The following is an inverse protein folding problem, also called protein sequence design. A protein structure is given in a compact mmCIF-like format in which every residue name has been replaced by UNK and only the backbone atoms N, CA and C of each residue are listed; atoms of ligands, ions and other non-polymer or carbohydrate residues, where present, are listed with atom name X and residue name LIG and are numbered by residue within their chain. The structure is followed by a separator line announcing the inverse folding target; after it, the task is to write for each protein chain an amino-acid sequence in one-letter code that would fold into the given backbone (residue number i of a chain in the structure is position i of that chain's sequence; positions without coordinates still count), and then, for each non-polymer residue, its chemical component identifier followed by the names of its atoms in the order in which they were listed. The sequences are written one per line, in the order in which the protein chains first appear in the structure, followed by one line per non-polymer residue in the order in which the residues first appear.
data_IF_310223518531
#
_entry.id   IF_310223518531
#
_cell.length_a   1.000
_cell.length_b   1.000
_cell.length_c   1.000
_cell.angle_alpha   90.00
_cell.angle_beta   90.00
_cell.angle_gamma   90.00
#
_symmetry.space_group_name_H-M   'P 1'
#
loop_
_entity.id
_entity.type
_entity.pdbx_description
1 polymer ?
#
# COMPACT_ATOMS: atom_id res chain seq x y z
N UNK A 1 -3.97 -14.96 -14.00
CA UNK A 1 -3.29 -14.72 -13.50
C UNK A 1 -3.53 -15.80 -12.00
N UNK A 2 -2.45 -15.78 -10.96
CA UNK A 2 -2.95 -16.51 -9.88
C UNK A 2 -2.91 -15.55 -8.98
N UNK A 3 -3.98 -15.63 -8.16
CA UNK A 3 -4.19 -14.58 -7.33
C UNK A 3 -2.47 -14.20 -6.17
N UNK A 4 -2.38 -13.02 -5.56
CA UNK A 4 -0.89 -12.92 -5.22
C UNK A 4 -1.26 -13.19 -3.70
N UNK A 5 -0.47 -13.47 -3.21
CA UNK A 5 -0.10 -14.60 -1.56
C UNK A 5 -0.13 -13.23 -0.80
N UNK A 6 0.92 -12.08 -0.97
CA UNK A 6 1.48 -10.91 -0.53
C UNK A 6 1.51 -9.89 -1.44
N UNK A 7 0.56 -8.52 -1.36
CA UNK A 7 0.13 -7.14 -1.77
C UNK A 7 0.67 -6.13 -0.77
N UNK A 8 1.28 -5.24 -1.02
CA UNK A 8 2.08 -4.03 -0.20
C UNK A 8 0.50 -3.26 -0.68
N UNK A 9 0.10 -2.54 0.12
CA UNK A 9 -1.29 -1.36 0.02
C UNK A 9 -0.65 0.50 0.07
N UNK A 10 -0.40 1.03 -0.83
CA UNK A 10 -0.34 2.37 -1.01
C UNK A 10 -1.74 3.04 -0.66
N UNK A 11 -1.52 4.26 -0.22
CA UNK A 11 -2.73 5.27 0.34
C UNK A 11 -3.90 5.31 -0.70
N UNK A 12 -3.47 5.42 -1.97
CA UNK A 12 -4.66 5.77 -2.81
C UNK A 12 -5.28 4.84 -3.12
N UNK A 13 -5.15 3.15 -3.12
CA UNK A 13 -5.32 1.91 -3.06
C UNK A 13 -6.86 2.00 -1.62
N UNK A 14 -6.30 2.68 -0.30
CA UNK A 14 -6.72 1.98 0.63
C UNK A 14 -7.82 3.53 0.94
N UNK A 15 -7.43 4.32 0.28
CA UNK A 15 -8.99 5.66 0.36
C UNK A 15 -10.09 4.67 -0.60
N UNK A 16 -9.54 4.60 -1.64
CA UNK A 16 -10.68 4.00 -2.68
C UNK A 16 -11.49 2.55 -1.84
N UNK A 17 -10.53 2.31 -1.16
CA UNK A 17 -10.94 0.29 -0.32
C UNK A 17 -11.90 1.03 0.32
N UNK A 18 -11.90 2.10 1.50
CA UNK A 18 -12.82 2.65 2.47
C UNK A 18 -13.71 3.23 2.19
N UNK A 19 -14.00 4.12 0.64
CA UNK A 19 -14.57 4.82 0.23
C UNK A 19 -15.75 4.43 -0.63
N UNK A 20 -16.67 3.73 -0.19
CA UNK A 20 -17.81 3.19 -1.31
C UNK A 20 -18.29 4.30 -2.59
N UNK A 21 -18.41 5.81 -2.60
CA UNK A 21 -18.33 6.37 -3.11
C UNK A 21 -17.22 7.28 -4.34
N UNK A 22 -16.57 5.80 -4.15
CA UNK A 22 -15.38 6.18 -4.89
C UNK A 22 -15.56 5.20 -6.19
N UNK A 23 -15.37 6.04 -7.49
CA UNK A 23 -15.37 5.52 -8.66
C UNK A 23 -14.44 4.07 -9.11
N UNK A 24 -13.39 4.06 -8.24
CA UNK A 24 -12.61 2.82 -7.91
C UNK A 24 -12.73 1.57 -7.17
N UNK A 25 -13.76 2.23 -5.79
CA UNK A 25 -14.27 1.41 -4.74
C UNK A 25 -14.42 -0.09 -5.36
N UNK A 26 -15.00 -0.52 -6.40
CA UNK A 26 -15.45 -1.84 -6.57
C UNK A 26 -14.37 -2.89 -7.09
N UNK A 27 -13.85 -2.09 -8.11
CA UNK A 27 -12.37 -2.76 -8.44
C UNK A 27 -11.50 -3.00 -7.65
N UNK A 28 -11.13 -1.91 -6.66
CA UNK A 28 -10.35 -1.90 -5.68
C UNK A 28 -10.50 -2.72 -4.26
N UNK A 29 -11.71 -2.88 -3.94
CA UNK A 29 -12.38 -4.17 -3.27
C UNK A 29 -12.22 -5.49 -3.52
N UNK A 30 -12.59 -5.79 -5.31
CA UNK A 30 -11.84 -7.20 -5.48
C UNK A 30 -10.76 -7.60 -5.56
N UNK A 31 -9.50 -6.20 -5.74
CA UNK A 31 -8.48 -6.68 -5.73
C UNK A 31 -7.51 -7.00 -4.94
N UNK A 32 -8.10 -6.18 -3.40
CA UNK A 32 -7.63 -6.64 -2.62
C UNK A 32 -8.41 -7.42 -1.82
N UNK A 33 -9.70 -8.24 -2.30
CA UNK A 33 -10.17 -9.39 -1.66
C UNK A 33 -8.72 -10.38 -2.30
N UNK A 34 -8.64 -10.54 -3.11
CA UNK A 34 -7.53 -11.71 -3.72
C UNK A 34 -5.84 -11.89 -2.69
N UNK A 35 -5.92 -10.96 -2.09
CA UNK A 35 -4.30 -10.90 -1.52
C UNK A 35 -4.65 -11.84 0.16
N UNK A 36 -3.83 -12.82 -0.28
CA UNK A 36 -3.30 -13.73 0.99
C UNK A 36 -3.08 -12.99 2.23
N UNK A 37 -2.59 -11.77 1.68
CA UNK A 37 -1.79 -11.38 3.16
C UNK A 37 -1.44 -9.51 2.71
N UNK A 38 -2.11 -8.98 3.32
CA UNK A 38 -1.72 -7.19 3.08
C UNK A 38 -1.00 -6.72 3.36
N UNK A 39 0.13 -5.58 3.57
CA UNK A 39 1.00 -5.47 4.09
C UNK A 39 0.91 -3.73 3.99
N UNK A 40 0.43 -3.00 5.05
CA UNK A 40 0.14 -1.57 5.25
C UNK A 40 1.26 -1.18 6.16
N UNK A 41 2.16 0.04 5.19
CA UNK A 41 3.55 0.65 5.81
C UNK A 41 2.68 1.58 6.81
N UNK A 42 3.94 1.79 8.21
CA UNK A 42 3.24 3.01 9.07
C UNK A 42 3.35 3.63 8.37
N UNK A 43 4.05 4.33 7.51
CA UNK A 43 4.22 5.51 6.25
C UNK A 43 2.89 5.65 5.96
N UNK A 44 2.52 4.54 4.94
CA UNK A 44 1.04 4.94 4.56
C UNK A 44 -0.28 4.82 5.32
N UNK A 45 -0.07 3.87 6.61
CA UNK A 45 -0.98 3.87 7.58
C UNK A 45 -1.19 5.10 7.93
N UNK A 46 -0.41 6.37 8.37
CA UNK A 46 -0.16 8.01 9.04
C UNK A 46 -0.86 8.88 8.11
N UNK A 47 -0.40 8.77 6.81
CA UNK A 47 -0.80 9.36 5.31
C UNK A 47 -2.27 9.31 5.46
N UNK A 48 -2.84 8.00 5.29
CA UNK A 48 -4.31 7.73 5.09
C UNK A 48 -4.79 7.98 6.53
N UNK A 49 -5.00 8.07 7.84
CA UNK A 49 -5.21 8.72 8.94
C UNK A 49 -5.30 10.43 8.47
N UNK A 50 -4.00 10.92 8.44
CA UNK A 50 -4.61 12.50 7.86
C UNK A 50 -5.15 12.99 7.28
N UNK A 51 -5.31 12.41 5.80
CA UNK A 51 -6.25 12.47 5.16
C UNK A 51 -7.86 12.27 5.08
N UNK A 52 -8.17 11.08 5.98
CA UNK A 52 -9.53 10.83 6.18
C UNK A 52 -9.60 12.08 7.46
N UNK A 53 -8.84 12.22 8.69
CA UNK A 53 -9.48 13.05 9.52
C UNK A 53 -9.81 14.26 8.49
N UNK A 54 -8.63 14.49 8.07
CA UNK A 54 -8.65 15.93 7.16
C UNK A 54 -9.97 16.23 6.88
N UNK A 55 -10.82 15.71 5.87
CA UNK A 55 -11.65 15.23 4.72
C UNK A 55 -12.92 14.70 5.29
N UNK A 56 -12.54 13.97 6.24
CA UNK A 56 -14.07 13.15 6.37
C UNK A 56 -14.11 13.56 7.69
N UNK A 57 -13.19 13.71 8.47
CA UNK A 57 -13.16 14.19 9.81
C UNK A 57 -12.47 12.98 11.00
N UNK A 58 -12.38 13.06 12.13
CA UNK A 58 -12.28 12.06 13.21
C UNK A 58 -12.89 10.63 13.24
N UNK A 59 -14.09 10.66 13.42
CA UNK A 59 -14.88 9.62 13.61
C UNK A 59 -14.71 8.51 12.22
N UNK A 60 -14.29 9.05 11.05
CA UNK A 60 -14.45 8.46 10.10
C UNK A 60 -13.02 7.42 10.02
N UNK A 61 -11.67 8.59 10.22
CA UNK A 61 -10.33 8.46 10.41
C UNK A 61 -10.27 6.72 11.57
N UNK A 62 -11.06 7.37 12.78
CA UNK A 62 -11.14 6.25 13.63
C UNK A 62 -11.71 5.18 13.61
N UNK A 63 -12.84 4.93 12.83
CA UNK A 63 -13.27 3.80 11.93
C UNK A 63 -12.47 3.17 11.30
N UNK A 64 -11.82 3.59 10.36
CA UNK A 64 -10.57 3.25 9.93
C UNK A 64 -9.78 2.09 10.10
N UNK A 65 -9.21 3.09 11.48
CA UNK A 65 -8.59 2.50 12.49
C UNK A 65 -8.73 1.32 13.12
N UNK A 66 -9.56 0.96 13.46
CA UNK A 66 -10.23 0.31 14.30
C UNK A 66 -10.78 -1.18 13.42
N UNK A 67 -10.62 -0.65 12.10
CA UNK A 67 -11.02 -1.86 10.79
C UNK A 67 -9.70 -2.41 10.80
N UNK A 68 -8.67 -1.58 10.56
CA UNK A 68 -7.44 -1.98 10.10
C UNK A 68 -7.04 -2.82 11.28
N UNK A 69 -7.29 -2.25 12.73
CA UNK A 69 -6.11 -2.99 13.76
C UNK A 69 -6.91 -4.28 13.92
N UNK A 70 -8.35 -4.35 13.80
CA UNK A 70 -9.04 -6.13 13.87
C UNK A 70 -8.56 -6.66 12.55
N UNK A 71 -7.85 -6.57 11.53
CA UNK A 71 -7.31 -7.25 10.33
C UNK A 71 -5.87 -7.73 10.42
N UNK A 72 -5.25 -6.80 11.35
CA UNK A 72 -3.55 -7.13 12.01
C UNK A 72 -4.23 -8.05 13.02
N UNK A 73 -4.96 -8.07 13.71
CA UNK A 73 -5.11 -8.88 15.34
C UNK A 73 -5.42 -10.10 14.47
N UNK A 74 -6.47 -10.46 13.51
CA UNK A 74 -6.56 -11.54 12.61
C UNK A 74 -5.61 -12.20 11.79
N UNK A 75 -4.07 -11.54 11.91
CA UNK A 75 -3.58 -12.26 11.14
C UNK A 75 -3.81 -12.03 9.15
N UNK A 76 -4.55 -11.00 8.74
CA UNK A 76 -5.18 -10.83 7.86
C UNK A 76 -4.43 -9.68 6.95
N UNK A 77 -4.02 -8.73 7.81
CA UNK A 77 -3.44 -7.61 7.30
C UNK A 77 -1.84 -7.61 8.45
N UNK A 78 -1.08 -6.71 7.77
CA UNK A 78 0.12 -6.80 9.02
C UNK A 78 0.54 -5.10 8.37
N UNK A 79 0.96 -4.47 9.93
CA UNK A 79 1.35 -3.21 9.61
C UNK A 79 2.68 -3.01 10.20
N UNK A 80 4.12 -3.51 9.32
CA UNK A 80 5.54 -3.91 9.92
C UNK A 80 6.46 -2.92 10.40
N UNK A 81 7.28 -3.16 11.20
CA UNK A 81 8.36 -2.00 11.66
C UNK A 81 9.08 -1.82 10.25
N UNK A 82 8.98 -0.13 10.11
CA UNK A 82 9.84 0.16 8.62
C UNK A 82 11.73 0.94 9.31
N UNK A 83 11.74 1.22 10.61
CA UNK A 83 12.90 1.69 11.11
C UNK A 83 13.83 1.11 10.34
N UNK A 84 14.26 -0.57 10.71
CA UNK A 84 15.47 -0.98 10.00
C UNK A 84 15.48 -0.70 8.56
N UNK A 85 14.91 -0.28 7.11
CA UNK A 85 14.41 -0.09 6.51
C UNK A 85 14.84 1.15 5.73
N UNK A 86 14.88 1.83 6.83
CA UNK A 86 14.75 3.48 6.49
C UNK A 86 15.97 3.90 5.49
N UNK A 87 17.13 3.23 5.59
CA UNK A 87 18.60 3.75 5.01
C UNK A 87 18.07 3.07 3.48
N UNK A 88 17.38 1.89 3.16
CA UNK A 88 17.35 1.27 1.87
C UNK A 88 16.02 2.18 1.35
N UNK A 89 15.17 3.31 2.27
CA UNK A 89 14.33 3.58 1.64
C UNK A 89 14.78 5.40 1.27
N UNK A 90 15.38 5.52 1.58
CA UNK A 90 16.80 7.06 1.63
C UNK A 90 17.54 6.58 0.46
N UNK A 91 18.43 5.80 0.20
CA UNK A 91 18.78 5.32 -1.11
C UNK A 91 18.19 5.42 -2.10
N UNK A 92 17.08 4.80 -2.36
CA UNK A 92 16.00 4.95 -3.01
C UNK A 92 15.52 6.15 -3.97
N UNK A 93 15.51 7.07 -2.45
CA UNK A 93 14.86 8.48 -2.87
C UNK A 93 15.87 9.35 -3.57
N UNK A 94 17.27 9.39 -3.07
CA UNK A 94 18.49 9.69 -3.83
C UNK A 94 18.55 9.57 -5.01
N UNK A 95 17.94 8.11 -5.66
CA UNK A 95 18.07 8.02 -7.13
C UNK A 95 17.02 9.03 -7.67
N UNK A 96 15.77 8.60 -6.71
CA UNK A 96 14.23 9.04 -7.73
C UNK A 96 13.60 9.55 -6.88
N UNK A 97 14.12 11.35 -6.76
CA UNK A 97 13.17 12.35 -5.87
C UNK A 97 12.19 12.76 -6.35
N UNK A 98 11.50 12.25 -7.25
CA UNK A 98 10.30 12.30 -7.23
C UNK A 98 9.44 11.57 -7.09
N UNK A 99 9.82 10.82 -6.42
CA UNK A 99 9.27 10.24 -5.18
C UNK A 99 8.79 10.38 -3.99
N UNK A 100 7.94 10.30 -2.99
CA UNK A 100 7.59 10.25 -1.82
C UNK A 100 8.72 8.99 -0.69
N UNK A 101 8.55 9.24 0.83
CA UNK A 101 9.08 8.45 1.55
C UNK A 101 8.18 7.11 1.10
N UNK A 102 6.54 7.51 1.67
CA UNK A 102 5.99 6.35 1.72
C UNK A 102 5.74 5.66 0.45
N UNK A 103 6.01 6.13 -1.25
CA UNK A 103 6.42 5.15 -1.78
C UNK A 103 7.57 4.36 -1.83
N UNK A 104 8.84 5.16 -1.66
CA UNK A 104 9.91 4.26 -1.16
C UNK A 104 10.11 3.21 -0.56
N UNK A 105 9.51 3.55 0.76
CA UNK A 105 9.07 2.11 1.69
C UNK A 105 8.84 1.07 1.51
N UNK A 106 7.51 1.58 0.43
CA UNK A 106 6.71 0.50 0.19
C UNK A 106 6.99 -0.30 -1.20
N UNK A 107 8.54 -0.09 -2.10
CA UNK A 107 9.22 -0.63 -2.60
C UNK A 107 9.99 -1.47 -2.04
N UNK A 108 10.83 -0.96 -0.56
CA UNK A 108 11.77 -1.50 0.08
C UNK A 108 11.20 -3.00 0.93
N UNK A 109 9.72 -2.61 1.39
CA UNK A 109 8.77 -4.14 1.43
C UNK A 109 8.16 -4.65 0.78
N UNK A 110 7.75 -4.69 -0.32
CA UNK A 110 7.95 -5.44 -1.15
C UNK A 110 9.04 -6.28 -1.69
N UNK A 111 10.22 -5.99 -1.51
CA UNK A 111 11.59 -6.66 -1.27
C UNK A 111 11.64 -7.40 -0.50
N UNK A 112 11.11 -7.19 1.11
CA UNK A 112 11.10 -7.11 1.98
C UNK A 112 9.85 -8.95 2.22
N UNK A 113 8.96 -8.42 1.97
CA UNK A 113 7.71 -9.45 1.62
C UNK A 113 8.44 -10.42 0.49
N UNK A 114 8.82 -10.24 -0.50
CA UNK A 114 9.34 -10.94 -1.40
C UNK A 114 8.23 -11.07 -2.76
N UNK A 115 7.53 -9.87 -2.79
CA UNK A 115 6.55 -9.32 -3.85
C UNK A 115 6.65 -8.77 -4.52
N UNK A 116 5.99 -8.50 -5.59
CA UNK A 116 6.25 -7.60 -7.17
C UNK A 116 4.25 -6.65 -7.00
N UNK A 117 3.85 -7.12 -6.05
CA UNK A 117 2.39 -6.80 -6.12
C UNK A 117 2.40 -5.34 -5.41
N UNK A 118 1.91 -4.21 -5.75
CA UNK A 118 1.27 -3.12 -4.91
C UNK A 118 -0.11 -3.17 -5.44
N UNK A 119 -0.57 -3.04 -4.62
CA UNK A 119 -2.12 -2.07 -4.92
C UNK A 119 -1.90 -0.65 -4.64
N UNK A 120 -2.57 0.04 -5.75
CA UNK A 120 -2.10 1.88 -6.04
C UNK A 120 -2.89 2.07 -7.28
N UNK A 121 -3.62 3.42 -6.57
CA UNK A 121 -4.13 3.75 -8.24
C UNK A 121 -3.20 5.33 -8.96
N UNK A 122 -1.80 4.74 -7.98
CA UNK A 122 -1.00 6.02 -8.21
C UNK A 122 0.11 5.30 -9.04
N UNK A 123 -0.51 5.22 -10.78
CA UNK A 123 -0.05 4.31 -11.62
C UNK A 123 1.44 4.96 -12.01
N UNK A 124 1.64 5.84 -12.02
CA UNK A 124 2.61 6.87 -12.81
C UNK A 124 3.89 6.38 -12.02
N UNK A 125 4.13 7.09 -10.42
CA UNK A 125 5.04 6.41 -9.57
C UNK A 125 5.70 5.26 -9.80
N UNK A 126 4.82 4.23 -9.41
CA UNK A 126 4.85 2.75 -9.29
C UNK A 126 5.40 1.66 -11.16
N UNK A 127 4.53 2.88 -12.29
CA UNK A 127 5.24 2.44 -13.32
C UNK A 127 6.90 2.81 -13.22
N UNK A 128 7.37 3.88 -12.71
CA UNK A 128 8.57 4.58 -13.18
C UNK A 128 9.86 3.64 -12.04
N UNK A 129 9.26 3.24 -10.71
CA UNK A 129 10.11 2.71 -10.39
C UNK A 129 10.08 0.77 -10.37
N UNK A 130 11.30 0.40 -10.36
CA UNK A 130 11.55 -1.17 -10.47
C UNK A 130 11.83 -1.41 -9.04
N UNK A 131 11.24 -2.76 -9.45
CA UNK A 131 10.93 -3.74 -7.79
C UNK A 131 12.74 -3.94 -7.25
N UNK A 132 12.67 -4.28 -6.05
CA UNK A 132 14.09 -4.61 -5.84
C UNK A 132 14.53 -6.09 -5.64
N UNK A 133 12.99 -6.49 -6.16
CA UNK A 133 13.10 -7.84 -6.56
C UNK A 133 14.17 -8.04 -8.06
N UNK A 134 13.76 -9.36 -8.13
CA UNK A 134 13.90 -9.93 -9.69
C UNK A 134 13.18 -9.91 -10.57
N UNK A 135 11.96 -9.24 -10.29
CA UNK A 135 11.11 -9.02 -10.83
C UNK A 135 10.97 -7.66 -11.52
N UNK A 136 10.96 -7.57 -13.10
CA UNK A 136 11.26 -6.47 -14.19
C UNK A 136 10.14 -5.17 -13.26
N UNK A 137 8.92 -5.83 -13.61
CA UNK A 137 7.89 -4.20 -13.20
C UNK A 137 7.36 -4.73 -11.62
N UNK A 138 6.55 -4.26 -11.21
CA UNK A 138 5.67 -4.03 -10.57
C UNK A 138 4.01 -4.93 -10.99
N UNK A 139 3.33 -5.18 -10.53
CA UNK A 139 1.85 -5.67 -10.96
C UNK A 139 1.15 -4.99 -10.30
N UNK A 140 0.87 -3.93 -10.57
CA UNK A 140 -0.16 -3.14 -9.94
C UNK A 140 -2.20 -3.27 -9.89
N UNK A 141 -2.37 -4.02 -8.92
CA UNK A 141 -3.91 -3.62 -8.51
C UNK A 141 -4.32 -2.31 -8.00
N UNK A 142 -5.60 -2.31 -8.87
CA UNK A 142 -6.57 -3.51 -9.57
C UNK A 142 -6.19 -3.50 -10.76
N UNK A 143 -5.58 -2.51 -11.38
CA UNK A 143 -5.12 -2.63 -13.05
C UNK A 143 -4.72 -3.47 -13.71
N UNK A 144 -3.83 -4.49 -13.03
CA UNK A 144 -3.18 -5.52 -13.47
C UNK A 144 -3.43 -7.02 -12.86
N UNK A 145 -4.71 -6.96 -12.54
CA UNK A 145 -6.04 -7.86 -11.78
C UNK A 145 -5.97 -8.96 -13.01
#
# INVERSE_FOLDING_TARGET
MTDPPVVIADTSALLAFFNQSDKHHQATWEGLARAGHLVVSPCVLTELDYILATKQGSPVSNAVLSYIASRTAAGRWEVPPVGPHLLAAHALLSDCPAVGLADAMSVVLAREFRTDVIATLDRRHFRMLRPLTRHDAFRLLPDDL
#
